data_IF_152871379357
#
_entry.id   IF_152871379357
#
_cell.length_a   1.000
_cell.length_b   1.000
_cell.length_c   1.000
_cell.angle_alpha   90.00
_cell.angle_beta   90.00
_cell.angle_gamma   90.00
#
_symmetry.space_group_name_H-M   'P 1'
#
loop_
_entity.id
_entity.type
_entity.pdbx_description
1 polymer ?
#
# COMPACT_ATOMS: atom_id res chain seq x y z
N UNK A 1 17.73 -3.77 13.98
CA UNK A 1 18.64 -3.53 12.21
C UNK A 1 17.73 -4.01 11.44
N UNK A 2 18.18 -3.92 10.41
CA UNK A 2 16.88 -4.26 9.21
C UNK A 2 18.17 -4.97 8.24
N UNK A 3 17.84 -6.16 7.58
CA UNK A 3 18.37 -6.75 6.82
C UNK A 3 17.70 -6.74 5.49
N UNK A 4 19.27 -7.19 4.43
CA UNK A 4 19.07 -7.05 3.14
C UNK A 4 17.93 -8.29 2.29
N UNK A 5 17.74 -8.88 3.51
CA UNK A 5 16.37 -10.42 2.99
C UNK A 5 14.86 -9.58 3.59
N UNK A 6 15.08 -8.94 4.78
CA UNK A 6 13.86 -7.71 4.44
C UNK A 6 13.60 -6.35 4.09
N UNK A 7 14.10 -6.36 3.37
CA UNK A 7 14.26 -5.16 2.25
C UNK A 7 13.52 -6.01 0.90
N UNK A 8 14.29 -7.13 0.50
CA UNK A 8 13.84 -7.28 -0.81
C UNK A 8 12.29 -8.29 -0.15
N UNK A 9 12.08 -9.01 1.03
CA UNK A 9 10.76 -8.99 0.93
C UNK A 9 9.40 -7.78 1.21
N UNK A 10 9.90 -6.74 1.71
CA UNK A 10 9.15 -6.19 1.62
C UNK A 10 9.29 -5.48 0.33
N UNK A 11 9.83 -5.24 -0.71
CA UNK A 11 9.80 -4.48 -2.14
C UNK A 11 8.62 -5.51 -2.91
N UNK A 12 9.03 -7.23 -2.75
CA UNK A 12 8.13 -8.25 -3.51
C UNK A 12 6.16 -7.53 -2.49
N UNK A 13 6.13 -7.64 -1.64
CA UNK A 13 4.71 -6.84 -0.84
C UNK A 13 4.29 -5.81 -1.38
N UNK A 14 5.31 -5.24 -1.55
CA UNK A 14 5.03 -3.53 -2.11
C UNK A 14 4.59 -3.82 -3.65
N UNK A 15 5.07 -4.65 -4.44
CA UNK A 15 5.20 -5.47 -5.95
C UNK A 15 6.18 -4.30 -6.68
N UNK A 16 7.32 -3.89 -5.91
CA UNK A 16 8.08 -3.12 -6.30
C UNK A 16 10.01 -3.96 -6.34
N UNK A 17 10.08 -4.18 -7.68
CA UNK A 17 11.17 -5.02 -8.13
C UNK A 17 12.74 -4.43 -8.24
N UNK A 18 13.11 -4.46 -6.95
CA UNK A 18 14.73 -3.64 -6.38
C UNK A 18 15.90 -4.45 -7.11
N UNK A 19 17.05 -3.86 -7.91
CA UNK A 19 18.05 -4.02 -8.01
C UNK A 19 18.78 -4.15 -6.31
N UNK A 20 20.36 -4.87 -6.88
CA UNK A 20 21.07 -5.25 -5.37
C UNK A 20 21.79 -3.93 -4.89
N UNK A 21 21.73 -3.26 -5.93
CA UNK A 21 22.63 -1.94 -5.59
C UNK A 21 21.41 -1.06 -4.90
N UNK A 22 19.95 -1.47 -5.27
CA UNK A 22 19.21 -0.45 -3.85
C UNK A 22 18.90 -1.71 -2.90
N UNK A 23 18.69 -1.96 -2.78
CA UNK A 23 18.72 -3.33 -1.68
C UNK A 23 19.84 -3.10 -0.31
N UNK A 24 21.25 -2.96 -1.08
CA UNK A 24 22.37 -1.88 -0.32
C UNK A 24 21.78 -0.82 0.25
N UNK A 25 21.51 -0.46 -0.55
CA UNK A 25 21.10 1.53 -0.55
C UNK A 25 19.97 1.64 0.25
N UNK A 26 19.04 0.79 0.34
CA UNK A 26 17.94 1.08 1.22
C UNK A 26 17.77 0.17 2.51
N UNK A 27 18.56 -1.02 2.54
CA UNK A 27 19.05 -1.60 4.15
C UNK A 27 19.42 -0.33 4.88
N UNK A 28 20.22 0.34 4.44
CA UNK A 28 21.14 1.48 5.24
C UNK A 28 20.27 2.84 5.48
N UNK A 29 19.41 3.25 4.67
CA UNK A 29 18.18 3.96 4.55
C UNK A 29 17.24 3.61 5.92
N UNK A 30 16.73 2.95 5.65
CA UNK A 30 15.30 2.24 5.96
C UNK A 30 16.22 2.27 7.86
N UNK A 31 17.29 1.47 7.94
CA UNK A 31 18.01 1.24 9.56
C UNK A 31 17.51 2.83 10.10
N UNK A 32 18.26 3.86 9.38
CA UNK A 32 17.94 5.22 9.42
C UNK A 32 17.15 5.85 9.88
N UNK A 33 15.95 5.33 9.44
CA UNK A 33 14.18 6.13 9.19
C UNK A 33 13.97 4.99 10.73
N UNK A 34 14.12 3.80 10.74
CA UNK A 34 13.08 3.29 12.36
C UNK A 34 14.50 3.58 13.52
N UNK A 35 15.47 4.03 12.85
CA UNK A 35 16.31 4.42 14.71
C UNK A 35 16.11 5.73 15.09
N UNK A 36 15.34 6.59 14.02
CA UNK A 36 14.69 7.98 13.96
C UNK A 36 13.64 7.72 14.73
N UNK A 37 12.54 6.84 14.72
CA UNK A 37 11.54 6.32 15.31
C UNK A 37 11.73 6.21 16.72
N UNK A 38 12.78 5.59 17.12
CA UNK A 38 13.28 5.52 18.36
C UNK A 38 12.99 6.64 19.84
N UNK A 39 13.02 7.41 19.38
CA UNK A 39 12.54 8.77 19.74
C UNK A 39 10.70 8.91 20.40
N UNK A 40 9.51 8.08 19.85
CA UNK A 40 8.85 7.33 20.07
C UNK A 40 8.50 6.76 21.80
N UNK A 41 9.73 6.00 21.95
CA UNK A 41 9.98 5.04 22.90
C UNK A 41 10.15 5.82 24.47
N UNK A 42 10.38 6.93 23.80
CA UNK A 42 10.96 7.60 25.43
C UNK A 42 9.11 8.37 25.96
N UNK A 43 8.29 8.25 25.11
CA UNK A 43 6.93 8.62 25.53
C UNK A 43 6.54 8.01 26.37
N UNK A 44 5.85 8.26 27.69
CA UNK A 44 5.18 7.48 28.17
C UNK A 44 3.45 7.22 27.54
N UNK A 45 3.16 5.96 27.16
CA UNK A 45 2.15 6.07 26.30
C UNK A 45 1.10 4.95 26.95
N UNK A 46 1.80 4.10 28.15
CA UNK A 46 0.66 3.28 28.71
C UNK A 46 -0.88 3.12 29.38
N UNK A 47 -0.87 4.21 29.16
CA UNK A 47 -2.80 5.07 29.55
C UNK A 47 -3.39 5.81 28.00
N UNK A 48 -3.05 5.46 27.71
CA UNK A 48 -3.22 6.01 26.12
C UNK A 48 -4.01 5.76 25.46
N UNK A 49 -4.90 5.40 24.85
CA UNK A 49 -6.14 4.91 24.17
C UNK A 49 -5.83 5.03 22.96
N UNK A 50 -5.04 4.50 21.75
CA UNK A 50 -5.05 5.12 19.98
C UNK A 50 -6.32 5.40 19.51
N UNK A 51 -5.71 6.76 18.92
CA UNK A 51 -7.09 8.00 18.16
C UNK A 51 -7.44 7.76 17.01
N UNK A 52 -8.56 6.74 16.92
CA UNK A 52 -9.29 6.58 15.26
C UNK A 52 -10.22 7.32 14.90
N UNK A 53 -10.31 7.75 13.88
CA UNK A 53 -11.33 8.73 13.16
C UNK A 53 -12.63 7.77 13.47
N UNK A 54 -13.62 8.61 14.62
CA UNK A 54 -14.85 7.54 14.68
C UNK A 54 -15.61 8.42 13.20
N UNK A 55 -15.91 7.97 12.38
CA UNK A 55 -17.34 8.21 11.69
C UNK A 55 -18.39 7.66 12.27
N UNK A 56 -19.73 8.70 11.86
CA UNK A 56 -20.59 8.51 12.83
C UNK A 56 -21.73 7.41 11.69
N UNK A 57 -22.19 6.54 11.93
CA UNK A 57 -23.08 5.81 11.42
C UNK A 57 -24.45 6.85 10.55
N UNK A 58 -24.55 8.03 11.54
CA UNK A 58 -25.50 8.50 10.69
C UNK A 58 -25.24 9.30 9.39
N UNK A 59 -26.00 8.89 8.38
CA UNK A 59 -25.38 9.78 6.74
C UNK A 59 -24.72 8.35 6.01
N UNK A 60 -25.32 6.76 6.23
CA UNK A 60 -24.87 6.01 4.91
C UNK A 60 -25.94 6.55 4.21
N UNK A 61 -24.16 6.11 2.53
CA UNK A 61 -25.00 5.82 1.23
C UNK A 61 -26.50 5.46 1.31
N UNK A 62 -27.53 6.34 0.91
CA UNK A 62 -28.61 5.41 0.20
C UNK A 62 -28.70 4.33 -0.78
N UNK A 63 -29.37 3.05 -0.58
CA UNK A 63 -29.69 1.99 -1.55
C UNK A 63 -29.84 3.02 -2.79
N UNK A 64 -29.35 4.02 -3.91
CA UNK A 64 -30.45 4.05 -5.03
C UNK A 64 -28.97 4.11 -6.12
N UNK A 65 -29.31 3.49 -7.13
CA UNK A 65 -28.36 2.61 -8.20
C UNK A 65 -27.91 4.32 -9.06
N UNK A 66 -26.92 4.72 -8.44
CA UNK A 66 -26.57 5.88 -9.62
C UNK A 66 -26.10 5.20 -10.72
N UNK A 67 -26.39 6.15 -12.26
CA UNK A 67 -25.53 6.05 -13.31
C UNK A 67 -24.22 6.39 -12.91
N UNK A 68 -23.01 5.18 -13.40
CA UNK A 68 -21.78 5.67 -13.39
C UNK A 68 -21.23 6.92 -14.02
N UNK A 69 -21.82 7.19 -15.70
CA UNK A 69 -21.44 8.52 -16.10
C UNK A 69 -20.67 8.88 -16.89
N UNK A 70 -19.91 7.56 -16.80
CA UNK A 70 -18.14 7.73 -17.64
C UNK A 70 -17.71 6.58 -18.42
N UNK A 71 -17.74 6.95 -19.26
CA UNK A 71 -17.00 5.50 -20.03
C UNK A 71 -15.55 5.85 -19.45
N UNK A 72 -14.99 4.66 -18.76
CA UNK A 72 -13.30 4.93 -18.27
C UNK A 72 -12.89 3.92 -18.65
N UNK A 73 -13.16 2.88 -20.09
CA UNK A 73 -12.33 2.17 -20.84
C UNK A 73 -11.62 2.70 -22.00
N UNK A 74 -12.15 3.92 -22.52
CA UNK A 74 -11.57 4.99 -23.34
C UNK A 74 -9.98 5.54 -22.96
N UNK A 75 -9.78 6.01 -21.56
CA UNK A 75 -8.67 6.52 -20.89
C UNK A 75 -7.42 5.15 -20.55
N UNK A 76 -8.02 3.96 -21.04
CA UNK A 76 -6.75 2.90 -20.68
C UNK A 76 -6.17 2.54 -22.02
N UNK A 77 -4.71 2.03 -21.42
CA UNK A 77 -3.81 2.13 -22.47
C UNK A 77 -3.94 0.63 -23.00
N UNK A 78 -4.53 -0.38 -22.27
CA UNK A 78 -4.85 -1.86 -22.81
C UNK A 78 -6.28 -2.38 -22.80
N UNK A 79 -6.94 -1.35 -23.38
CA UNK A 79 -8.43 -1.61 -23.68
C UNK A 79 -8.79 -2.61 -24.72
N UNK A 80 -9.29 -3.57 -24.88
CA UNK A 80 -9.89 -4.51 -25.61
C UNK A 80 -11.04 -5.23 -25.43
N UNK A 81 -11.77 -5.05 -26.15
CA UNK A 81 -13.47 -5.58 -26.61
C UNK A 81 -14.41 -5.48 -25.58
N UNK A 82 -14.33 -4.48 -24.90
CA UNK A 82 -14.47 -3.43 -23.29
C UNK A 82 -14.19 -4.55 -22.25
N UNK A 83 -13.11 -4.88 -21.89
CA UNK A 83 -12.00 -5.56 -21.30
C UNK A 83 -11.32 -4.06 -20.82
N UNK A 84 -10.43 -4.47 -20.06
CA UNK A 84 -9.10 -4.05 -19.77
C UNK A 84 -7.93 -5.48 -19.62
N UNK A 85 -7.19 -5.21 -21.14
CA UNK A 85 -6.13 -6.26 -21.15
C UNK A 85 -5.13 -6.51 -20.13
N UNK A 86 -4.99 -7.15 -19.25
CA UNK A 86 -3.54 -7.76 -18.36
C UNK A 86 -2.87 -9.09 -18.67
N UNK A 87 -1.81 -9.08 -18.21
CA UNK A 87 -0.80 -10.39 -17.94
C UNK A 87 -2.26 -11.70 -17.44
N UNK A 88 -2.12 -13.32 -18.30
CA UNK A 88 -2.80 -13.59 -17.67
C UNK A 88 -1.94 -14.13 -16.03
N UNK A 89 -2.97 -14.32 -14.84
CA UNK A 89 -2.73 -14.77 -14.08
C UNK A 89 -2.07 -16.66 -14.28
N UNK A 90 -0.96 -16.56 -13.27
CA UNK A 90 -0.96 -17.79 -12.94
C UNK A 90 -1.24 -18.46 -11.84
N UNK A 91 -2.46 -17.86 -11.06
CA UNK A 91 -2.69 -18.16 -10.00
C UNK A 91 -3.76 -19.14 -10.57
N UNK A 92 -3.87 -20.39 -10.36
CA UNK A 92 -5.31 -21.51 -10.58
C UNK A 92 -5.98 -20.94 -9.47
N UNK A 93 -7.58 -21.47 -9.91
CA UNK A 93 -8.88 -20.90 -9.31
C UNK A 93 -8.87 -21.99 -8.49
#
# INVERSE_FOLDING_TARGET
>A
MVSKDEIRHLGWLARIELSEEEISKYESQIDRIIQHFDILDSLALDDLEPIYLKKSVRGLRIDQAKDFGADVLPKTRNGKDGYLKGPKSDVKP
#
